data_IF_073782716192
#
_entry.id   IF_073782716192
#
_cell.length_a   1.000
_cell.length_b   1.000
_cell.length_c   1.000
_cell.angle_alpha   90.00
_cell.angle_beta   90.00
_cell.angle_gamma   90.00
#
_symmetry.space_group_name_H-M   'P 1'
#
loop_
_entity.id
_entity.type
_entity.pdbx_description
1 polymer ?
#
# COMPACT_ATOMS: atom_id res chain seq x y z
N UNK A 1 -48.76 -13.01 2.33
CA UNK A 1 -48.69 -14.50 3.41
C UNK A 1 -50.06 -15.26 3.39
N UNK A 2 -51.14 -15.13 3.07
CA UNK A 2 -52.94 -15.75 3.03
C UNK A 2 -52.24 -16.32 1.28
N UNK A 3 -52.01 -16.10 0.41
CA UNK A 3 -51.67 -16.03 -1.05
C UNK A 3 -50.67 -17.55 -0.85
N UNK A 4 -49.30 -17.45 -0.11
CA UNK A 4 -48.52 -18.48 0.16
C UNK A 4 -49.31 -19.70 0.70
N UNK A 5 -49.83 -19.58 1.79
CA UNK A 5 -50.68 -21.04 2.33
C UNK A 5 -51.55 -21.46 1.01
N UNK A 6 -51.82 -21.36 0.28
CA UNK A 6 -52.71 -21.75 -0.91
C UNK A 6 -51.72 -21.88 -2.46
N UNK A 7 -50.46 -21.80 -2.00
CA UNK A 7 -49.65 -21.81 -3.13
C UNK A 7 -49.50 -23.04 -3.80
N UNK A 8 -49.34 -23.24 -4.88
CA UNK A 8 -48.91 -25.13 -5.58
C UNK A 8 -47.63 -25.85 -4.67
N UNK A 9 -46.81 -25.02 -4.30
CA UNK A 9 -45.77 -25.99 -3.49
C UNK A 9 -46.36 -26.36 -1.91
N UNK A 10 -46.91 -25.57 -1.62
CA UNK A 10 -47.59 -25.94 -0.24
C UNK A 10 -48.46 -26.76 -0.62
N UNK A 11 -49.42 -26.91 -1.32
CA UNK A 11 -50.23 -28.13 -1.76
C UNK A 11 -49.72 -29.33 -2.07
N UNK A 12 -48.88 -29.35 -3.30
CA UNK A 12 -48.23 -30.29 -3.62
C UNK A 12 -47.35 -30.92 -2.53
N UNK A 13 -46.94 -30.27 -1.32
CA UNK A 13 -46.05 -31.49 -0.66
C UNK A 13 -46.90 -31.85 0.60
N UNK A 14 -48.05 -31.29 0.57
CA UNK A 14 -49.56 -31.68 1.81
C UNK A 14 -50.15 -32.99 0.88
N UNK A 15 -49.81 -32.67 -0.29
CA UNK A 15 -50.59 -34.36 -1.21
C UNK A 15 -49.69 -35.47 -0.88
N UNK A 16 -47.88 -34.81 -1.04
CA UNK A 16 -47.20 -35.65 -0.83
C UNK A 16 -47.09 -36.42 0.40
N UNK A 17 -46.77 -35.80 1.62
CA UNK A 17 -47.14 -35.89 2.76
C UNK A 17 -48.03 -36.88 3.24
N UNK A 18 -49.55 -36.57 2.91
CA UNK A 18 -50.61 -37.48 3.18
C UNK A 18 -50.93 -38.36 1.97
N UNK A 19 -50.38 -38.68 1.19
CA UNK A 19 -50.60 -39.31 -0.16
C UNK A 19 -52.30 -39.52 -0.65
N UNK A 20 -52.38 -38.02 -0.75
CA UNK A 20 -53.62 -37.93 -0.95
C UNK A 20 -53.94 -38.32 -2.98
N UNK A 21 -53.00 -38.88 -3.39
CA UNK A 21 -53.23 -39.41 -5.05
C UNK A 21 -53.60 -40.63 -4.90
N UNK A 22 -54.09 -41.58 -3.75
CA UNK A 22 -54.21 -42.72 -3.53
C UNK A 22 -55.67 -42.61 -2.38
N UNK A 23 -56.41 -41.02 -2.24
CA UNK A 23 -57.27 -40.80 -1.25
C UNK A 23 -58.42 -40.94 -2.27
N UNK A 24 -59.51 -41.81 -2.28
CA UNK A 24 -60.70 -41.95 -3.05
C UNK A 24 -61.19 -40.37 -3.07
N UNK A 25 -61.50 -39.57 -2.12
CA UNK A 25 -62.30 -38.31 -2.06
C UNK A 25 -61.03 -37.24 -3.02
N UNK A 26 -59.67 -37.51 -3.46
CA UNK A 26 -58.62 -36.43 -3.88
C UNK A 26 -58.34 -37.12 -5.16
N UNK A 27 -58.41 -38.52 -5.73
CA UNK A 27 -57.79 -38.74 -6.67
C UNK A 27 -58.83 -38.85 -8.17
N UNK A 28 -59.97 -38.07 -7.54
CA UNK A 28 -61.02 -38.16 -8.34
C UNK A 28 -62.34 -39.35 -8.52
N UNK A 29 -61.40 -40.50 -7.80
CA UNK A 29 -63.05 -41.33 -8.00
C UNK A 29 -64.35 -40.93 -6.99
N UNK A 30 -64.09 -40.63 -5.62
CA UNK A 30 -65.10 -40.55 -4.89
C UNK A 30 -66.58 -39.23 -5.08
N UNK A 31 -66.65 -38.80 -6.54
CA UNK A 31 -68.21 -37.84 -6.43
C UNK A 31 -69.41 -38.98 -7.07
N UNK A 32 -69.59 -40.01 -6.16
CA UNK A 32 -71.00 -40.40 -6.63
C UNK A 32 -72.49 -39.38 -7.10
N UNK A 33 -72.18 -39.50 -8.66
CA UNK A 33 -73.07 -38.52 -9.39
C UNK A 33 -73.02 -39.00 -10.55
N UNK A 34 -74.57 -40.47 -10.40
CA UNK A 34 -74.88 -40.52 -11.92
C UNK A 34 -74.03 -40.91 -13.01
N UNK A 35 -74.05 -42.56 -13.19
CA UNK A 35 -73.46 -43.20 -14.34
C UNK A 35 -73.94 -42.91 -15.57
N UNK A 36 -73.45 -42.29 -16.86
CA UNK A 36 -73.81 -42.53 -17.87
C UNK A 36 -72.28 -42.07 -18.53
N UNK A 37 -70.80 -42.65 -18.69
CA UNK A 37 -69.85 -42.59 -19.10
C UNK A 37 -68.62 -43.64 -18.91
N UNK A 38 -69.49 -44.82 -19.43
CA UNK A 38 -68.83 -45.98 -19.14
C UNK A 38 -68.83 -46.77 -20.50
N UNK A 39 -69.57 -45.62 -21.71
CA UNK A 39 -69.47 -46.47 -23.19
C UNK A 39 -68.35 -45.61 -24.03
N UNK A 40 -67.40 -44.98 -23.92
CA UNK A 40 -66.45 -44.90 -24.41
C UNK A 40 -65.17 -45.04 -24.09
N UNK A 41 -64.83 -46.74 -24.22
CA UNK A 41 -63.76 -47.33 -23.55
C UNK A 41 -63.64 -48.37 -24.86
N UNK A 42 -64.02 -48.22 -25.75
CA UNK A 42 -63.57 -49.51 -26.74
C UNK A 42 -62.92 -48.86 -28.56
N UNK A 43 -61.87 -48.30 -28.41
CA UNK A 43 -61.60 -48.11 -29.40
C UNK A 43 -59.98 -47.10 -28.95
N UNK A 44 -58.83 -47.76 -29.67
CA UNK A 44 -57.29 -47.27 -29.40
C UNK A 44 -56.61 -48.09 -27.95
N UNK A 45 -56.20 -49.22 -28.64
CA UNK A 45 -55.26 -49.57 -27.18
C UNK A 45 -54.01 -49.39 -27.66
N UNK A 46 -53.38 -49.17 -26.26
CA UNK A 46 -51.84 -49.71 -25.70
C UNK A 46 -50.78 -49.15 -26.63
N UNK A 47 -49.96 -48.13 -26.09
CA UNK A 47 -48.07 -48.67 -26.19
C UNK A 47 -48.10 -48.14 -24.75
N UNK A 48 -46.50 -48.86 -24.08
CA UNK A 48 -46.38 -48.63 -23.33
C UNK A 48 -45.62 -47.67 -22.68
N UNK A 49 -45.60 -46.84 -21.76
CA UNK A 49 -44.44 -46.23 -20.99
C UNK A 49 -44.53 -44.42 -20.59
N UNK A 50 -44.65 -43.57 -20.11
CA UNK A 50 -44.46 -43.89 -18.64
C UNK A 50 -45.15 -43.67 -17.57
N UNK A 51 -45.14 -44.64 -16.36
CA UNK A 51 -46.21 -44.47 -14.76
C UNK A 51 -46.26 -42.78 -15.02
N UNK A 52 -45.09 -41.58 -15.44
CA UNK A 52 -44.91 -40.55 -14.44
C UNK A 52 -45.94 -38.95 -15.21
N UNK A 53 -46.40 -39.83 -16.48
CA UNK A 53 -47.67 -38.96 -17.17
C UNK A 53 -48.90 -38.77 -16.49
N UNK A 54 -49.33 -40.34 -16.07
CA UNK A 54 -50.66 -40.35 -15.24
C UNK A 54 -50.53 -40.16 -13.77
N UNK A 55 -49.49 -40.49 -13.10
CA UNK A 55 -48.86 -39.73 -11.67
C UNK A 55 -48.51 -38.64 -11.55
N UNK A 56 -48.07 -37.69 -12.88
CA UNK A 56 -48.07 -36.35 -12.95
C UNK A 56 -49.68 -35.85 -13.27
N UNK A 57 -50.61 -36.23 -13.48
CA UNK A 57 -52.39 -35.88 -14.05
C UNK A 57 -52.81 -36.12 -12.46
N UNK A 58 -52.80 -37.07 -11.98
CA UNK A 58 -52.96 -37.63 -10.60
C UNK A 58 -52.91 -36.78 -9.35
N UNK A 59 -51.27 -36.39 -9.48
CA UNK A 59 -51.03 -35.30 -8.04
C UNK A 59 -51.97 -34.43 -8.44
N UNK A 60 -51.61 -33.60 -10.04
CA UNK A 60 -52.52 -32.24 -10.55
C UNK A 60 -53.84 -32.53 -9.50
N UNK A 61 -54.39 -33.55 -10.13
CA UNK A 61 -56.01 -33.68 -10.11
C UNK A 61 -56.08 -33.70 -8.44
N UNK A 62 -55.13 -34.22 -7.59
CA UNK A 62 -55.31 -34.29 -6.22
C UNK A 62 -54.68 -32.78 -5.26
N UNK A 63 -53.67 -32.19 -5.91
CA UNK A 63 -53.30 -30.47 -5.49
C UNK A 63 -55.09 -29.99 -5.49
N UNK A 64 -55.61 -29.97 -7.02
CA UNK A 64 -56.52 -28.92 -7.64
C UNK A 64 -57.82 -29.53 -6.61
N UNK A 65 -58.19 -30.70 -6.49
CA UNK A 65 -59.37 -31.12 -5.21
C UNK A 65 -59.25 -30.66 -3.65
N UNK A 66 -57.62 -30.82 -3.02
CA UNK A 66 -57.34 -30.61 -2.09
C UNK A 66 -57.35 -29.35 -1.77
N UNK A 67 -56.92 -28.16 -2.75
CA UNK A 67 -57.40 -26.60 -2.93
C UNK A 67 -58.78 -26.47 -2.92
N UNK A 68 -59.49 -26.88 -3.59
CA UNK A 68 -61.17 -26.74 -3.31
C UNK A 68 -62.00 -27.34 -1.78
N UNK A 69 -60.74 -28.43 -1.03
CA UNK A 69 -61.44 -28.78 -0.06
C UNK A 69 -60.81 -27.62 1.42
N UNK A 70 -59.92 -27.09 0.99
CA UNK A 70 -59.63 -25.95 1.71
C UNK A 70 -59.45 -24.67 1.57
N UNK A 71 -60.14 -24.18 3.21
CA UNK A 71 -60.12 -22.50 3.23
C UNK A 71 -59.20 -22.32 4.45
N UNK A 72 -58.64 -20.92 4.07
CA UNK A 72 -57.72 -20.16 4.44
C UNK A 72 -58.08 -18.73 4.37
N UNK A 73 -58.55 -17.97 5.49
CA UNK A 73 -59.30 -16.97 5.92
C UNK A 73 -58.30 -16.16 6.83
N UNK A 74 -58.09 -15.02 6.70
CA UNK A 74 -57.95 -14.41 8.07
C UNK A 74 -58.31 -13.11 8.85
N UNK A 75 -58.51 -13.80 10.14
CA UNK A 75 -60.15 -13.25 11.00
C UNK A 75 -59.96 -11.90 11.36
N UNK A 76 -60.79 -11.03 10.59
CA UNK A 76 -61.07 -9.74 10.66
C UNK A 76 -59.63 -8.94 10.76
N UNK A 77 -59.21 -7.92 11.35
CA UNK A 77 -57.88 -7.03 11.26
C UNK A 77 -56.82 -7.91 11.98
N UNK A 78 -57.06 -8.78 12.78
CA UNK A 78 -55.84 -9.53 13.36
C UNK A 78 -54.63 -10.35 12.60
N UNK A 79 -53.81 -10.87 12.99
CA UNK A 79 -52.83 -11.60 12.59
C UNK A 79 -53.12 -13.14 12.50
N UNK A 80 -54.10 -13.22 12.72
CA UNK A 80 -53.97 -15.18 12.94
C UNK A 80 -55.03 -15.18 11.43
N UNK A 81 -54.25 -16.26 11.10
CA UNK A 81 -54.79 -17.17 10.12
C UNK A 81 -55.63 -18.65 10.57
N UNK A 82 -56.74 -18.54 9.80
CA UNK A 82 -57.66 -20.09 10.09
C UNK A 82 -57.43 -20.32 8.65
N UNK A 83 -57.03 -22.32 9.24
CA UNK A 83 -57.05 -23.07 8.18
C UNK A 83 -58.28 -24.04 8.64
N UNK A 84 -59.13 -23.97 7.44
CA UNK A 84 -59.98 -25.35 7.71
C UNK A 84 -60.05 -26.17 6.52
N UNK A 85 -60.25 -27.18 6.58
CA UNK A 85 -60.60 -28.37 5.49
C UNK A 85 -61.72 -29.06 5.62
N UNK A 86 -62.44 -29.57 4.62
CA UNK A 86 -63.61 -30.06 4.48
C UNK A 86 -63.42 -31.41 3.81
N UNK A 87 -64.02 -32.65 4.64
CA UNK A 87 -63.75 -33.61 4.05
C UNK A 87 -64.94 -34.49 4.53
N UNK A 88 -65.02 -35.74 3.56
CA UNK A 88 -66.46 -36.52 4.18
C UNK A 88 -65.86 -37.48 5.76
N UNK A 89 -64.49 -37.34 6.40
CA UNK A 89 -64.17 -37.89 7.30
C UNK A 89 -64.14 -36.66 8.69
N UNK A 90 -64.29 -36.11 10.25
CA UNK A 90 -63.52 -35.41 10.71
C UNK A 90 -62.29 -35.47 11.01
N UNK A 91 -61.36 -36.91 11.34
CA UNK A 91 -60.35 -37.22 11.56
C UNK A 91 -59.40 -36.71 10.27
N UNK A 92 -59.72 -37.17 8.94
CA UNK A 92 -58.73 -36.85 7.69
C UNK A 92 -59.05 -35.21 7.59
N UNK A 93 -60.26 -34.40 8.21
CA UNK A 93 -60.42 -32.99 7.68
C UNK A 93 -59.17 -32.52 8.88
N UNK A 94 -59.12 -33.15 9.90
CA UNK A 94 -58.41 -31.85 10.97
C UNK A 94 -56.66 -32.71 10.76
N UNK A 95 -56.97 -34.06 10.11
CA UNK A 95 -55.32 -34.06 9.67
C UNK A 95 -54.00 -33.56 8.53
N UNK A 96 -55.31 -32.98 7.78
CA UNK A 96 -55.25 -32.16 6.38
C UNK A 96 -55.18 -30.57 6.75
N UNK A 97 -55.46 -30.04 7.62
CA UNK A 97 -55.37 -29.05 8.56
C UNK A 97 -54.17 -28.45 9.21
N UNK A 98 -54.03 -29.72 9.31
CA UNK A 98 -52.63 -29.90 11.23
C UNK A 98 -51.46 -30.03 9.98
N UNK A 99 -51.50 -30.98 8.71
CA UNK A 99 -50.21 -31.03 8.13
C UNK A 99 -50.09 -29.74 6.93
N UNK A 100 -50.75 -29.23 6.56
CA UNK A 100 -50.92 -28.26 5.79
C UNK A 100 -50.32 -26.95 6.95
N UNK A 101 -50.39 -27.05 8.09
CA UNK A 101 -50.09 -25.49 9.03
C UNK A 101 -48.59 -26.35 8.89
N UNK A 102 -47.96 -27.07 9.42
CA UNK A 102 -46.75 -27.74 9.39
C UNK A 102 -45.63 -27.44 8.08
N UNK A 103 -46.28 -28.58 7.01
CA UNK A 103 -45.73 -27.48 5.34
C UNK A 103 -45.46 -26.36 5.20
N UNK A 104 -46.89 -25.21 5.65
CA UNK A 104 -46.66 -24.03 5.52
C UNK A 104 -45.58 -23.06 6.33
N UNK A 105 -45.63 -23.74 7.55
CA UNK A 105 -44.31 -23.13 8.12
C UNK A 105 -42.51 -23.48 8.12
N UNK A 106 -42.97 -24.77 7.62
CA UNK A 106 -41.90 -25.28 7.15
C UNK A 106 -40.92 -24.55 6.03
N UNK A 107 -41.61 -24.23 5.08
CA UNK A 107 -41.88 -24.10 3.58
C UNK A 107 -41.34 -22.18 3.58
N UNK A 108 -42.41 -21.80 4.56
CA UNK A 108 -42.35 -20.15 4.69
C UNK A 108 -40.85 -20.01 5.60
N UNK A 109 -40.04 -21.03 6.29
CA UNK A 109 -38.84 -21.06 7.13
C UNK A 109 -37.63 -20.99 6.09
N UNK A 110 -37.96 -21.97 5.18
CA UNK A 110 -37.21 -21.97 3.80
C UNK A 110 -36.86 -20.93 3.08
N UNK A 111 -38.26 -20.35 2.47
CA UNK A 111 -38.01 -19.24 1.84
C UNK A 111 -37.53 -17.73 2.95
N UNK A 112 -37.95 -17.87 3.59
CA UNK A 112 -36.85 -16.81 4.60
C UNK A 112 -35.51 -17.62 4.52
N UNK A 113 -34.73 -18.54 5.00
CA UNK A 113 -33.62 -18.78 4.56
C UNK A 113 -32.71 -18.55 3.26
N UNK A 114 -33.35 -18.98 2.13
CA UNK A 114 -33.19 -19.02 1.26
C UNK A 114 -33.30 -17.32 0.12
N UNK A 115 -34.11 -16.46 0.96
CA UNK A 115 -33.44 -15.10 0.54
C UNK A 115 -32.66 -14.26 1.94
N UNK A 116 -32.25 -15.01 3.08
CA UNK A 116 -31.24 -14.07 3.83
C UNK A 116 -29.66 -14.73 3.13
N UNK A 117 -29.72 -16.30 2.41
CA UNK A 117 -28.66 -16.36 1.77
C UNK A 117 -28.42 -15.98 0.70
N UNK A 118 -29.33 -15.86 -0.31
CA UNK A 118 -29.28 -14.40 -1.49
C UNK A 118 -28.27 -13.09 -1.08
N UNK A 119 -28.72 -12.41 0.24
CA UNK A 119 -28.77 -11.59 1.00
C UNK A 119 -26.98 -11.86 1.04
N UNK A 120 -26.89 -12.28 1.89
CA UNK A 120 -25.42 -12.63 2.11
C UNK A 120 -24.45 -12.93 0.76
N UNK A 121 -25.00 -13.76 0.00
CA UNK A 121 -24.00 -13.72 -1.23
C UNK A 121 -23.76 -12.81 -1.72
N UNK A 122 -24.60 -11.67 -2.02
CA UNK A 122 -24.65 -10.57 -2.76
C UNK A 122 -23.48 -9.35 -1.94
N UNK A 123 -24.01 -9.39 -0.48
CA UNK A 123 -22.95 -8.88 0.30
C UNK A 123 -21.57 -9.25 0.10
N UNK A 124 -21.41 -10.66 0.40
CA UNK A 124 -19.76 -11.49 0.33
C UNK A 124 -19.86 -11.06 -0.95
N UNK A 125 -19.74 -11.00 -1.85
CA UNK A 125 -19.41 -10.19 -3.68
C UNK A 125 -19.18 -8.82 -3.61
N UNK A 126 -20.16 -8.22 -2.83
CA UNK A 126 -19.69 -6.67 -2.80
C UNK A 126 -18.40 -6.19 -1.98
N UNK A 127 -18.08 -7.06 -1.00
CA UNK A 127 -17.16 -6.95 0.18
C UNK A 127 -15.93 -7.16 -0.50
N UNK A 128 -16.28 -8.20 -1.51
CA UNK A 128 -14.76 -8.96 -2.47
C UNK A 128 -14.21 -7.66 -3.33
N UNK A 129 -15.33 -7.51 -4.50
CA UNK A 129 -15.26 -6.42 -5.28
C UNK A 129 -14.58 -5.01 -4.44
N UNK A 130 -14.63 -4.64 -2.93
CA UNK A 130 -14.15 -3.27 -2.87
C UNK A 130 -13.04 -3.99 -1.77
N UNK A 131 -12.49 -4.82 -1.23
CA UNK A 131 -11.27 -5.55 -1.21
C UNK A 131 -10.26 -5.33 -2.11
N UNK A 132 -10.71 -5.75 -3.48
CA UNK A 132 -9.72 -6.02 -4.51
C UNK A 132 -9.74 -4.66 -5.10
N UNK A 133 -10.65 -3.74 -4.84
CA UNK A 133 -10.49 -2.31 -5.23
C UNK A 133 -9.57 -1.64 -4.03
N UNK A 134 -9.70 -1.78 -3.12
CA UNK A 134 -8.63 -1.28 -1.77
C UNK A 134 -7.12 -1.62 -2.27
N UNK A 135 -6.90 -2.94 -2.62
CA UNK A 135 -5.66 -3.70 -2.87
C UNK A 135 -5.16 -3.28 -3.84
N UNK A 136 -5.83 -3.01 -5.04
CA UNK A 136 -5.42 -2.66 -6.39
C UNK A 136 -5.03 -0.68 -6.06
N UNK A 137 -5.82 -0.14 -5.36
CA UNK A 137 -5.26 0.86 -5.16
C UNK A 137 -4.04 1.29 -4.03
N UNK A 138 -4.14 0.54 -3.24
CA UNK A 138 -2.52 0.41 -2.06
C UNK A 138 -1.49 0.15 -3.12
N UNK A 139 -1.59 -0.73 -3.93
CA UNK A 139 -0.35 -1.27 -5.20
C UNK A 139 0.04 -0.08 -5.68
N UNK A 140 -0.90 0.81 -6.21
CA UNK A 140 -0.64 1.91 -7.14
C UNK A 140 0.18 3.12 -6.64
N UNK A 141 -0.20 3.26 -4.79
CA UNK A 141 0.24 3.90 -4.27
C UNK A 141 2.39 3.59 -3.79
N UNK A 142 2.23 1.91 -3.84
CA UNK A 142 3.63 1.49 -3.51
C UNK A 142 4.25 1.46 -4.91
N UNK A 143 3.49 0.91 -6.09
CA UNK A 143 4.02 1.31 -7.48
C UNK A 143 4.59 2.53 -8.01
N UNK A 144 3.99 3.46 -7.00
CA UNK A 144 4.72 4.72 -6.91
C UNK A 144 5.60 5.41 -6.87
N UNK A 145 5.26 4.85 -5.75
CA UNK A 145 6.18 5.22 -4.81
C UNK A 145 7.81 4.82 -4.96
N UNK A 146 7.99 3.57 -5.20
CA UNK A 146 9.00 2.41 -5.55
C UNK A 146 9.78 3.07 -6.83
N UNK A 147 8.43 3.19 -8.01
CA UNK A 147 9.32 3.64 -9.60
C UNK A 147 9.42 5.35 -9.83
N UNK A 148 9.32 6.20 -8.63
CA UNK A 148 10.00 7.56 -8.45
C UNK A 148 10.89 7.54 -7.09
N UNK A 149 10.94 6.81 -6.64
CA UNK A 149 12.16 6.75 -6.10
C UNK A 149 11.92 8.03 -4.50
N UNK A 150 10.45 8.38 -4.53
CA UNK A 150 10.65 8.95 -3.34
C UNK A 150 10.89 8.71 -1.76
N UNK A 151 10.79 7.90 -1.56
CA UNK A 151 10.79 7.63 0.19
C UNK A 151 11.86 6.30 -0.18
N UNK A 152 13.10 6.29 1.04
CA UNK A 152 13.49 5.22 1.56
C UNK A 152 13.01 4.16 2.04
N UNK A 153 13.45 3.25 2.52
CA UNK A 153 12.97 1.70 3.25
C UNK A 153 12.51 2.01 4.66
N UNK A 154 12.81 3.37 5.26
CA UNK A 154 11.88 4.07 6.56
C UNK A 154 11.02 5.12 6.33
N UNK A 155 10.88 5.30 4.98
CA UNK A 155 9.77 6.34 4.58
C UNK A 155 10.12 7.45 4.44
N UNK A 156 11.10 8.30 4.70
CA UNK A 156 11.81 9.46 4.38
C UNK A 156 11.93 9.70 3.02
N UNK A 157 11.77 11.33 2.86
CA UNK A 157 12.10 11.77 1.40
C UNK A 157 13.93 11.36 0.95
N UNK A 158 14.11 10.46 0.32
CA UNK A 158 15.62 10.53 -0.28
C UNK A 158 16.04 11.76 -0.94
N UNK A 159 15.86 12.52 -1.45
CA UNK A 159 16.35 13.84 -1.74
C UNK A 159 16.46 14.74 -0.73
N UNK A 160 15.84 14.96 -0.20
CA UNK A 160 15.93 15.63 1.40
C UNK A 160 17.58 15.16 2.15
N UNK A 161 17.32 13.77 2.30
CA UNK A 161 18.44 13.56 2.88
C UNK A 161 19.94 13.42 2.16
N UNK A 162 19.90 13.17 0.85
CA UNK A 162 20.53 13.46 -0.18
C UNK A 162 21.28 15.20 -0.10
N UNK A 163 20.44 16.44 -0.13
CA UNK A 163 20.46 17.65 -0.56
C UNK A 163 21.28 17.71 0.99
N UNK A 164 20.72 17.17 2.76
CA UNK A 164 21.65 17.50 4.08
C UNK A 164 23.49 17.60 3.63
N UNK A 165 23.72 15.96 3.06
CA UNK A 165 24.28 15.31 2.62
C UNK A 165 25.45 16.29 1.81
N UNK A 166 24.98 16.31 0.86
CA UNK A 166 25.28 17.42 0.15
C UNK A 166 26.11 18.57 0.63
N UNK A 167 25.01 19.56 1.22
CA UNK A 167 25.13 20.69 1.78
C UNK A 167 26.45 20.52 3.24
N UNK A 168 26.00 19.66 4.01
CA UNK A 168 27.14 19.61 5.26
C UNK A 168 28.79 19.55 4.11
N UNK A 169 28.67 18.45 3.07
CA UNK A 169 30.07 18.14 2.44
C UNK A 169 30.52 19.95 1.45
N UNK A 170 29.83 20.63 1.44
CA UNK A 170 29.73 21.78 0.52
C UNK A 170 30.37 22.77 1.86
N UNK A 171 30.15 22.43 2.89
CA UNK A 171 30.14 23.31 4.09
C UNK A 171 31.80 23.03 4.28
N UNK A 172 32.27 22.20 4.50
CA UNK A 172 33.42 21.08 4.86
C UNK A 172 34.30 22.11 3.65
N UNK A 173 33.66 21.46 2.44
CA UNK A 173 34.85 22.21 1.14
C UNK A 173 35.12 23.88 1.23
N UNK A 174 33.81 24.67 1.48
CA UNK A 174 33.80 25.74 1.54
C UNK A 174 35.07 26.09 2.76
N UNK A 175 35.36 25.71 3.51
CA UNK A 175 35.68 26.35 4.80
C UNK A 175 37.74 25.52 4.70
N UNK A 176 37.30 24.62 3.78
CA UNK A 176 39.11 23.88 3.16
C UNK A 176 39.24 24.93 2.16
N UNK A 177 38.68 25.43 1.17
CA UNK A 177 38.75 26.66 0.06
C UNK A 177 39.59 27.73 1.34
N UNK A 178 38.49 28.34 1.87
CA UNK A 178 39.07 29.73 2.33
C UNK A 178 40.22 29.48 3.37
N UNK A 179 40.84 28.38 4.02
CA UNK A 179 41.54 27.72 4.83
C UNK A 179 42.89 28.16 3.93
N UNK A 180 42.43 27.42 2.81
CA UNK A 180 43.64 27.32 1.72
C UNK A 180 43.87 28.85 1.00
N UNK A 181 42.93 29.25 0.37
CA UNK A 181 43.22 30.77 0.41
C UNK A 181 43.81 31.61 0.87
N UNK A 182 43.75 31.40 2.17
CA UNK A 182 44.46 32.20 3.10
C UNK A 182 45.70 32.01 3.93
N UNK A 183 46.19 30.37 3.62
CA UNK A 183 47.15 30.26 3.28
C UNK A 183 48.10 30.14 2.12
N UNK A 184 47.27 30.13 0.89
CA UNK A 184 48.50 30.34 -0.21
C UNK A 184 48.64 31.92 -0.41
N UNK A 185 47.88 32.77 0.16
CA UNK A 185 48.32 34.38 0.57
C UNK A 185 49.11 34.77 1.30
N UNK A 186 48.96 34.17 2.54
CA UNK A 186 50.42 34.44 2.96
C UNK A 186 51.83 33.59 2.51
N UNK A 187 51.41 32.58 1.57
CA UNK A 187 52.69 32.09 1.38
C UNK A 187 53.14 32.98 0.42
N UNK A 188 52.75 33.80 -0.27
CA UNK A 188 53.13 34.58 -1.36
C UNK A 188 53.55 35.96 -0.90
N UNK A 189 53.18 36.64 0.38
CA UNK A 189 53.73 37.59 0.97
C UNK A 189 54.90 37.48 1.94
N UNK A 190 55.62 36.15 1.96
CA UNK A 190 56.34 36.07 2.70
C UNK A 190 57.69 35.87 2.00
N UNK A 191 58.75 36.45 2.41
CA UNK A 191 60.11 36.39 1.91
C UNK A 191 61.33 35.39 2.54
N UNK A 192 62.76 35.46 2.07
CA UNK A 192 63.71 34.90 2.93
C UNK A 192 64.09 35.43 4.26
N UNK A 193 63.97 36.53 4.53
CA UNK A 193 63.88 37.33 5.81
C UNK A 193 62.57 37.05 6.59
N UNK A 194 61.47 37.41 6.24
CA UNK A 194 60.75 36.26 7.23
C UNK A 194 60.74 34.87 7.55
N UNK A 195 61.42 34.37 6.90
CA UNK A 195 61.69 32.67 7.89
C UNK A 195 63.28 33.20 8.69
N UNK A 196 64.08 34.12 8.16
CA UNK A 196 65.61 34.00 9.12
C UNK A 196 64.93 34.79 10.11
N UNK A 197 63.95 35.98 10.33
CA UNK A 197 63.57 36.45 11.48
C UNK A 197 62.42 35.69 12.37
N UNK A 198 62.36 34.59 12.26
CA UNK A 198 61.41 33.41 12.95
C UNK A 198 59.37 34.45 12.58
N UNK A 199 59.76 34.78 12.11
CA UNK A 199 58.07 35.46 11.46
C UNK A 199 56.90 34.36 10.69
N UNK A 200 57.83 33.24 10.39
CA UNK A 200 57.11 31.99 9.52
C UNK A 200 55.58 31.82 10.07
N UNK A 201 54.40 31.93 9.58
CA UNK A 201 53.24 31.31 10.19
C UNK A 201 53.71 29.28 10.17
N UNK A 202 53.42 28.87 11.60
CA UNK A 202 53.66 27.40 12.17
C UNK A 202 52.92 26.20 10.41
N UNK A 203 51.55 27.03 9.92
CA UNK A 203 51.04 26.33 8.94
C UNK A 203 51.87 25.94 7.48
N UNK A 204 53.03 26.96 7.11
CA UNK A 204 54.03 27.12 6.23
C UNK A 204 55.11 26.59 6.63
N UNK A 205 55.35 26.47 7.36
CA UNK A 205 56.51 25.48 8.03
C UNK A 205 56.76 24.14 7.79
N UNK A 206 58.23 23.85 7.95
CA UNK A 206 58.14 21.94 6.81
C UNK A 206 59.55 21.98 7.71
N UNK A 207 59.50 20.36 7.37
CA UNK A 207 60.86 19.75 8.24
C UNK A 207 62.20 20.35 7.33
N UNK A 208 61.88 20.14 6.33
CA UNK A 208 63.14 20.97 5.29
C UNK A 208 63.02 22.67 5.35
N UNK A 209 62.33 23.31 5.72
CA UNK A 209 62.12 24.43 5.94
C UNK A 209 63.47 25.25 7.34
N UNK A 210 62.66 24.05 8.23
CA UNK A 210 63.64 23.89 9.61
C UNK A 210 65.01 23.52 9.47
N UNK A 211 65.29 22.81 8.93
CA UNK A 211 66.50 22.43 8.13
C UNK A 211 67.59 23.16 7.99
N UNK A 212 67.03 23.91 6.51
CA UNK A 212 67.59 24.78 5.93
C UNK A 212 67.90 26.48 6.77
N UNK A 213 67.02 26.36 7.67
CA UNK A 213 67.13 27.80 8.71
C UNK A 213 67.99 27.41 9.80
N UNK A 214 68.10 26.22 10.14
CA UNK A 214 69.22 25.47 11.14
C UNK A 214 70.60 25.54 10.13
N UNK A 215 70.85 25.09 9.07
CA UNK A 215 72.29 25.58 8.46
C UNK A 215 72.36 26.87 8.25
N UNK A 216 71.48 27.55 7.58
CA UNK A 216 71.86 29.06 7.55
C UNK A 216 72.12 29.91 9.25
N UNK A 217 71.67 29.30 10.39
CA UNK A 217 72.09 29.81 11.18
C UNK A 217 73.27 29.79 11.63
N UNK A 218 73.85 28.30 11.65
CA UNK A 218 74.99 27.94 11.44
C UNK A 218 76.30 28.49 10.62
N UNK A 219 76.03 29.11 9.34
CA UNK A 219 77.00 28.96 8.78
C UNK A 219 77.15 30.74 8.98
N UNK A 220 76.09 31.22 9.19
CA UNK A 220 76.02 32.91 9.79
C UNK A 220 77.04 33.32 11.18
N UNK A 221 76.92 32.26 12.40
CA UNK A 221 77.34 32.28 13.41
C UNK A 221 78.79 31.77 13.47
N UNK A 222 79.48 31.11 12.16
CA UNK A 222 80.51 30.71 11.71
C UNK A 222 80.97 31.96 10.94
N UNK A 223 80.14 32.53 10.15
CA UNK A 223 81.17 33.95 8.96
C UNK A 223 81.41 34.96 10.31
N UNK A 224 80.30 35.11 11.09
CA UNK A 224 80.35 36.27 12.69
C UNK A 224 81.82 36.11 12.88
N UNK A 225 81.94 35.11 13.46
CA UNK A 225 83.00 34.62 14.33
C UNK A 225 84.33 34.66 13.46
N UNK A 226 84.43 34.36 12.15
CA UNK A 226 85.06 34.37 10.98
C UNK A 226 85.87 36.11 11.35
N UNK A 227 84.35 36.72 10.54
CA UNK A 227 84.59 38.16 10.30
C UNK A 227 85.67 39.13 11.49
N UNK A 228 85.23 38.95 12.59
CA UNK A 228 85.65 39.52 14.05
C UNK A 228 87.59 38.95 13.64
N UNK A 229 87.74 37.67 13.24
CA UNK A 229 88.99 37.39 13.57
C UNK A 229 90.11 37.82 11.96
N UNK A 230 89.46 37.50 11.17
CA UNK A 230 90.17 37.69 9.61
C UNK A 230 89.85 38.77 8.90
N UNK A 231 88.89 40.01 9.66
CA UNK A 231 89.22 40.99 8.77
C UNK A 231 88.39 40.52 7.47
N UNK A 232 87.62 41.80 6.84
CA UNK A 232 86.35 41.45 5.72
C UNK A 232 86.63 41.31 4.42
N UNK A 233 88.18 41.20 3.88
CA UNK A 233 88.80 40.57 3.09
C UNK A 233 89.11 39.60 2.51
N UNK A 234 89.02 38.60 3.76
CA UNK A 234 89.52 37.16 4.08
C UNK A 234 89.05 36.18 3.03
N UNK A 235 89.73 35.44 2.30
CA UNK A 235 88.87 34.33 1.55
C UNK A 235 88.25 33.50 1.99
N UNK A 236 88.78 33.02 3.28
CA UNK A 236 87.56 32.27 4.29
C UNK A 236 86.19 32.89 4.22
N UNK A 237 86.45 33.84 4.63
CA UNK A 237 85.07 34.83 5.03
C UNK A 237 84.29 34.83 3.32
N UNK A 238 84.53 35.09 2.39
CA UNK A 238 84.30 35.30 0.95
C UNK A 238 83.18 34.08 0.83
N UNK A 239 84.34 32.56 0.78
CA UNK A 239 83.67 31.43 1.11
C UNK A 239 82.49 31.10 1.92
N UNK A 240 82.79 31.76 2.66
CA UNK A 240 80.95 31.47 3.76
C UNK A 240 79.83 32.62 3.67
N UNK A 241 80.47 33.69 3.23
CA UNK A 241 79.48 34.63 2.50
C UNK A 241 78.30 33.70 1.29
N UNK A 242 79.40 33.12 0.33
CA UNK A 242 78.74 32.42 -0.68
C UNK A 242 78.02 31.43 -0.17
N UNK A 243 78.41 30.74 0.61
CA UNK A 243 77.39 29.71 1.71
C UNK A 243 76.66 30.08 1.87
N UNK A 244 76.52 30.96 2.63
CA UNK A 244 75.05 31.70 3.03
C UNK A 244 74.43 31.83 2.17
N UNK A 245 74.86 32.81 0.79
CA UNK A 245 73.98 33.11 -0.22
C UNK A 245 73.40 31.95 -0.77
N UNK A 246 73.59 30.86 -0.50
CA UNK A 246 73.53 29.63 -1.31
C UNK A 246 72.57 29.36 -0.45
N UNK A 247 72.91 28.96 0.81
CA UNK A 247 71.80 28.75 1.92
C UNK A 247 70.39 29.70 1.83
N UNK A 248 70.77 30.65 1.14
CA UNK A 248 69.42 32.08 1.28
C UNK A 248 68.77 31.87 -0.49
N UNK A 249 69.62 31.33 -0.91
CA UNK A 249 69.13 30.67 -2.36
C UNK A 249 68.54 29.06 -2.09
N UNK A 250 68.72 28.28 -1.55
CA UNK A 250 67.45 27.22 -0.89
C UNK A 250 66.19 27.61 -0.64
N UNK A 251 66.40 27.89 0.45
CA UNK A 251 65.12 29.32 1.66
C UNK A 251 64.21 29.65 0.55
N UNK A 252 64.28 30.14 -0.65
CA UNK A 252 63.79 30.99 -1.57
C UNK A 252 63.41 29.80 -2.81
N UNK A 253 64.31 28.67 -3.13
CA UNK A 253 63.71 27.72 -3.67
C UNK A 253 62.21 26.91 -3.00
N UNK A 254 62.47 26.94 -1.45
CA UNK A 254 61.82 25.82 -0.76
C UNK A 254 60.08 26.78 -0.99
N UNK A 255 60.52 28.47 0.11
CA UNK A 255 59.55 29.13 -0.30
C UNK A 255 58.26 28.88 -1.32
N UNK A 256 59.23 29.03 -2.52
CA UNK A 256 58.68 29.18 -4.02
C UNK A 256 57.85 27.87 -4.23
N UNK A 257 58.54 26.48 -3.84
CA UNK A 257 57.65 25.12 -4.25
C UNK A 257 56.69 25.06 -3.29
N UNK A 258 56.70 25.41 -1.88
CA UNK A 258 55.57 25.42 -0.89
C UNK A 258 54.43 26.04 -1.50
N UNK A 259 54.80 27.90 -1.83
CA UNK A 259 53.72 28.23 -2.13
C UNK A 259 52.87 27.82 -3.63
N UNK A 260 53.72 26.86 -4.61
CA UNK A 260 53.43 26.76 -5.54
C UNK A 260 52.63 25.36 -5.28
N UNK A 261 52.97 24.28 -4.55
CA UNK A 261 51.79 23.11 -4.02
C UNK A 261 50.90 23.85 -3.20
N UNK A 262 50.89 24.92 -2.53
CA UNK A 262 49.29 26.05 -1.96
C UNK A 262 48.60 26.06 -3.03
N UNK A 263 49.18 27.25 -4.05
CA UNK A 263 48.14 26.94 -5.33
C UNK A 263 47.22 25.69 -5.78
N UNK A 264 48.04 24.62 -5.94
CA UNK A 264 47.75 23.52 -6.77
C UNK A 264 46.80 22.95 -5.78
N UNK A 265 46.77 23.10 -4.83
CA UNK A 265 45.49 22.34 -3.29
C UNK A 265 44.62 23.03 -3.43
N UNK A 266 44.48 24.58 -3.34
CA UNK A 266 43.50 25.57 -3.65
C UNK A 266 42.80 25.58 -4.73
N UNK A 267 43.38 25.32 -6.54
CA UNK A 267 42.60 25.09 -6.82
C UNK A 267 42.16 23.49 -6.94
N UNK A 268 42.54 22.39 -6.58
CA UNK A 268 41.85 21.62 -6.29
C UNK A 268 40.46 21.57 -5.40
N UNK A 269 40.60 22.33 -4.34
CA UNK A 269 39.47 22.75 -3.65
C UNK A 269 38.67 23.42 -4.15
N UNK A 270 38.78 24.58 -4.82
CA UNK A 270 37.73 25.24 -5.28
C UNK A 270 37.20 25.01 -6.55
N UNK A 271 37.65 23.62 -7.10
CA UNK A 271 37.06 22.86 -8.36
C UNK A 271 36.37 21.76 -7.55
N UNK A 272 36.45 21.06 -6.29
CA UNK A 272 35.96 20.38 -5.26
C UNK A 272 34.31 21.44 -5.02
N UNK A 273 34.87 22.51 -4.73
CA UNK A 273 33.72 23.51 -4.06
C UNK A 273 32.06 23.88 -5.38
N UNK A 274 33.15 23.87 -6.60
CA UNK A 274 32.25 24.24 -7.32
C UNK A 274 31.25 22.97 -7.88
N UNK A 275 32.00 21.91 -7.84
CA UNK A 275 31.67 20.77 -8.28
C UNK A 275 29.61 20.42 -7.57
N UNK A 276 30.74 20.53 -6.23
CA UNK A 276 29.45 19.86 -5.34
C UNK A 276 28.41 20.80 -5.50
N UNK A 277 28.77 22.26 -5.47
CA UNK A 277 27.86 23.53 -5.74
C UNK A 277 26.57 23.12 -7.00
N UNK A 278 27.39 22.89 -8.09
CA UNK A 278 26.84 22.33 -9.07
C UNK A 278 25.85 21.13 -8.69
N UNK A 279 26.19 19.91 -8.41
CA UNK A 279 25.59 18.39 -7.24
C UNK A 279 24.24 19.05 -6.78
N UNK A 280 24.75 20.28 -5.78
CA UNK A 280 23.53 20.78 -5.17
C UNK A 280 22.41 21.31 -5.40
N UNK A 281 22.50 22.21 -6.50
CA UNK A 281 21.70 23.09 -7.87
C UNK A 281 20.97 21.70 -8.85
N UNK A 282 21.73 20.90 -8.95
CA UNK A 282 21.07 19.76 -9.66
C UNK A 282 20.18 19.17 -8.73
N UNK A 283 20.56 18.37 -7.55
CA UNK A 283 19.79 17.69 -6.21
C UNK A 283 18.17 18.94 -6.48
N UNK A 284 18.69 20.17 -6.25
CA UNK A 284 17.16 21.24 -6.17
C UNK A 284 16.29 21.23 -6.79
N UNK A 285 16.95 21.03 -8.20
CA UNK A 285 15.75 20.94 -9.01
C UNK A 285 14.85 20.03 -9.26
N UNK A 286 15.78 18.80 -9.05
CA UNK A 286 15.05 17.07 -9.02
C UNK A 286 14.30 17.34 -7.82
N UNK A 287 14.24 17.98 -7.02
CA UNK A 287 13.66 17.80 -5.63
C UNK A 287 12.15 19.10 -6.14
N UNK A 288 12.48 20.11 -7.05
CA UNK A 288 11.02 20.50 -7.05
C UNK A 288 10.84 19.35 -8.20
N UNK A 289 10.93 18.76 -9.15
CA UNK A 289 10.44 17.46 -9.73
C UNK A 289 9.39 16.70 -8.37
N UNK A 290 10.07 16.08 -7.91
CA UNK A 290 9.80 15.37 -6.28
C UNK A 290 8.61 15.78 -5.65
N UNK A 291 8.63 17.28 -5.49
CA UNK A 291 7.13 17.80 -5.08
C UNK A 291 5.96 17.91 -5.98
N UNK A 292 6.19 17.88 -7.51
CA UNK A 292 5.20 17.33 -7.97
C UNK A 292 4.41 15.95 -7.97
N UNK A 293 5.35 15.07 -8.04
CA UNK A 293 5.41 13.70 -7.62
C UNK A 293 5.16 13.23 -6.45
N UNK A 294 5.31 14.29 -5.06
CA UNK A 294 4.96 14.36 -3.82
C UNK A 294 2.92 14.54 -4.14
N UNK A 295 2.72 15.77 -5.07
CA UNK A 295 1.03 15.74 -5.12
C UNK A 295 0.39 14.76 -5.53
N UNK A 296 1.13 14.04 -6.95
CA UNK A 296 0.27 12.85 -6.98
C UNK A 296 0.19 11.52 -6.35
N UNK A 297 1.29 11.33 -5.52
CA UNK A 297 1.23 10.58 -4.19
C UNK A 297 0.13 10.49 -3.33
N UNK A 298 -0.06 12.05 -3.16
CA UNK A 298 -1.17 12.26 -1.62
C UNK A 298 -2.60 12.05 -2.71
N UNK A 299 -2.36 12.01 -3.88
CA UNK A 299 -3.88 11.92 -4.65
C UNK A 299 -4.13 10.44 -4.70
N UNK A 300 -3.01 9.46 -4.85
CA UNK A 300 -3.53 8.67 -5.03
C UNK A 300 -3.89 8.00 -3.38
N UNK A 301 -2.82 8.40 -2.58
CA UNK A 301 -3.35 7.63 -0.94
C UNK A 301 -4.48 8.58 -0.27
N UNK A 302 -5.41 9.40 -0.87
CA UNK A 302 -6.56 10.13 -0.69
C UNK A 302 -7.60 8.91 -1.61
N UNK A 303 -6.98 8.51 -2.47
CA UNK A 303 -7.93 7.83 -3.22
C UNK A 303 -7.51 6.11 -2.36
N UNK A 304 -6.66 5.66 -1.90
CA UNK A 304 -6.71 4.44 -1.84
C UNK A 304 -7.25 4.55 0.42
N UNK A 305 -7.04 5.57 0.67
CA UNK A 305 -8.21 5.93 2.06
C UNK A 305 -9.12 6.02 1.88
N UNK A 306 -9.98 6.24 0.40
CA UNK A 306 -11.59 6.54 0.63
C UNK A 306 -11.61 5.62 0.51
N UNK A 307 -11.34 4.23 -0.74
CA UNK A 307 -11.54 3.21 -0.81
C UNK A 307 -11.65 2.19 0.00
N UNK A 308 -10.18 2.73 1.05
CA UNK A 308 -10.27 2.17 2.30
C UNK A 308 -11.84 2.52 3.56
N UNK A 309 -11.93 3.48 3.57
CA UNK A 309 -13.36 4.15 4.32
C UNK A 309 -14.65 2.88 3.89
N UNK A 310 -14.72 3.17 2.54
CA UNK A 310 -15.61 2.68 2.05
C UNK A 310 -16.17 1.07 2.33
N UNK A 311 -14.82 0.52 2.31
CA UNK A 311 -14.36 -0.89 2.51
C UNK A 311 -15.31 -1.30 3.74
N UNK A 312 -14.47 -0.80 4.84
CA UNK A 312 -14.77 -0.72 6.40
C UNK A 312 -16.00 -0.31 6.48
N UNK A 313 -16.69 0.39 6.37
CA UNK A 313 -17.89 0.76 6.51
C UNK A 313 -19.01 -0.25 5.85
N UNK A 314 -18.47 -0.62 4.48
CA UNK A 314 -19.84 -1.92 4.32
C UNK A 314 -19.36 -3.23 5.05
N UNK A 315 -17.96 -3.53 5.86
CA UNK A 315 -17.80 -4.51 6.11
C UNK A 315 -18.35 -4.54 7.74
N UNK A 316 -18.72 -3.18 8.66
CA UNK A 316 -19.20 -2.81 9.90
C UNK A 316 -20.34 -3.82 9.48
N UNK A 317 -21.24 -2.64 8.39
CA UNK A 317 -22.71 -2.87 8.22
C UNK A 317 -23.39 -4.45 7.88
N UNK A 318 -21.97 -4.93 7.57
CA UNK A 318 -22.18 -6.57 7.07
C UNK A 318 -22.28 -7.13 7.78
N UNK A 319 -21.61 -7.06 9.42
CA UNK A 319 -20.98 -7.69 10.38
C UNK A 319 -22.55 -7.28 11.28
N UNK A 320 -22.90 -6.47 11.31
CA UNK A 320 -24.43 -5.92 12.26
C UNK A 320 -25.64 -6.69 11.45
N UNK A 321 -25.56 -6.77 10.29
CA UNK A 321 -26.96 -7.44 9.63
C UNK A 321 -26.70 -8.93 9.84
N UNK A 322 -25.61 -9.34 10.04
CA UNK A 322 -25.36 -10.78 9.96
C UNK A 322 -25.78 -11.04 11.53
N UNK A 323 -25.42 -10.54 12.65
CA UNK A 323 -25.64 -10.66 13.73
C UNK A 323 -26.82 -10.40 13.72
N UNK A 324 -27.75 -9.91 13.46
CA UNK A 324 -29.14 -9.71 13.62
C UNK A 324 -30.37 -10.79 13.23
N UNK A 325 -29.84 -11.30 11.98
CA UNK A 325 -30.27 -12.71 11.41
C UNK A 325 -29.72 -13.96 12.34
N UNK A 326 -28.91 -13.90 13.63
CA UNK A 326 -28.91 -14.94 14.00
C UNK A 326 -29.40 -14.77 15.50
N UNK A 327 -29.86 -13.65 15.81
CA UNK A 327 -31.14 -13.24 16.84
C UNK A 327 -32.42 -13.76 16.74
N UNK A 328 -32.77 -13.83 15.44
CA UNK A 328 -34.66 -14.17 15.14
C UNK A 328 -34.65 -15.27 14.24
#
# INVERSE_FOLDING_TARGET
RIKMLTSGTVLDQVVKNLNLVNDPEFNGQGSGGLGVMSLIRSIVSRHDGPGGVDEVRRQALAVGNLAKSLSVERTGKTFVISVSAVTQNGEKSALIANTTRTVFQQEAAKYQSDMAGRATNELTSKLDDLRKGVEAAERKVEDFRATHGLVDAQGHLISDDQMLKLNEQLSVARARTLELNARAASARSLDVNSVLTGTLPEEINSNTMSDLRSQYATLKQEADRAAVRLGPRHPELQALDAQIAGARERIANELRRIASSLQVDLKRAVQLEQDLASRLAQAKVQSGDVNSDLVALRELEREATAKRSVYEQYLLRAKETGEQTGIN
#
